data_IF_866501497036
#
_entry.id   IF_866501497036
#
_cell.length_a   1.000
_cell.length_b   1.000
_cell.length_c   1.000
_cell.angle_alpha   90.00
_cell.angle_beta   90.00
_cell.angle_gamma   90.00
#
_symmetry.space_group_name_H-M   'P 1'
#
loop_
_entity.id
_entity.type
_entity.pdbx_description
1 polymer ?
#
# COMPACT_ATOMS: atom_id res chain seq x y z
N UNK A 1 -11.87 4.05 -5.80
CA UNK A 1 -10.73 3.60 -6.37
C UNK A 1 -10.29 2.82 -7.75
N UNK A 2 -9.41 3.26 -8.42
CA UNK A 2 -9.51 2.68 -9.78
C UNK A 2 -8.03 1.65 -9.75
N UNK A 3 -8.25 0.61 -9.76
CA UNK A 3 -7.37 -0.32 -10.07
C UNK A 3 -7.71 -1.65 -11.26
N UNK A 4 -6.50 -2.09 -11.64
CA UNK A 4 -6.30 -2.91 -12.84
C UNK A 4 -6.44 -4.24 -12.05
N UNK A 5 -6.18 -5.58 -12.43
CA UNK A 5 -5.28 -6.77 -12.09
C UNK A 5 -4.91 -7.57 -12.96
N UNK A 6 -3.89 -7.51 -13.32
CA UNK A 6 -3.37 -8.20 -14.44
C UNK A 6 -1.89 -8.82 -14.35
N UNK A 7 -1.32 -9.82 -15.35
CA UNK A 7 -0.46 -10.71 -15.61
C UNK A 7 0.86 -9.99 -15.62
N UNK A 8 1.87 -9.84 -14.71
CA UNK A 8 3.26 -9.58 -15.30
C UNK A 8 3.60 -10.83 -15.70
N UNK A 9 4.41 -10.89 -17.10
CA UNK A 9 4.97 -11.49 -17.84
C UNK A 9 6.67 -11.46 -17.42
N UNK A 10 6.95 -10.33 -16.83
CA UNK A 10 8.58 -10.30 -16.02
C UNK A 10 8.65 -10.66 -15.24
N UNK A 11 7.39 -10.70 -14.04
CA UNK A 11 7.90 -11.71 -12.55
C UNK A 11 6.77 -12.42 -12.84
N UNK A 12 5.96 -13.15 -13.48
CA UNK A 12 5.81 -14.33 -14.31
C UNK A 12 4.32 -14.51 -12.47
N UNK A 13 3.57 -13.51 -12.44
CA UNK A 13 2.93 -13.17 -11.25
C UNK A 13 1.65 -12.62 -11.90
N UNK A 14 0.83 -12.41 -11.13
CA UNK A 14 -0.39 -11.48 -11.04
C UNK A 14 0.27 -10.10 -10.27
N UNK A 15 -0.16 -9.02 -10.90
CA UNK A 15 -0.13 -7.89 -10.30
C UNK A 15 -1.47 -6.87 -10.46
N UNK A 16 -1.43 -5.91 -9.24
CA UNK A 16 -2.63 -4.69 -9.08
C UNK A 16 -1.55 -3.76 -9.66
N UNK A 17 -2.28 -3.31 -10.40
CA UNK A 17 -2.22 -1.75 -11.39
C UNK A 17 -3.42 -0.77 -10.76
N UNK A 18 -2.22 0.36 -9.88
CA UNK A 18 -3.80 1.63 -9.79
C UNK A 18 -2.39 2.83 -10.15
N UNK A 19 -3.64 3.71 -10.28
CA UNK A 19 -3.13 5.22 -10.33
C UNK A 19 -2.52 5.81 -9.33
N UNK A 20 -1.42 6.26 -9.27
CA UNK A 20 0.21 6.57 -9.22
C UNK A 20 -0.45 7.59 -7.48
N UNK A 21 -1.88 8.20 -7.29
CA UNK A 21 -2.27 8.62 -5.82
C UNK A 21 -2.54 6.93 -4.44
N UNK A 22 -2.43 5.66 -5.36
CA UNK A 22 -2.76 4.72 -5.00
C UNK A 22 -1.83 3.59 -4.64
N UNK A 23 -0.66 3.99 -5.60
CA UNK A 23 0.21 3.18 -5.92
C UNK A 23 0.94 2.38 -4.67
N UNK A 24 1.16 2.82 -3.11
CA UNK A 24 1.42 2.04 -2.13
C UNK A 24 0.61 1.07 -1.51
N UNK A 25 -0.65 1.23 -1.67
CA UNK A 25 -2.04 0.69 -1.62
C UNK A 25 -1.86 -1.17 -2.96
N UNK A 26 -1.54 -0.45 -4.02
CA UNK A 26 -1.13 -1.96 -5.13
C UNK A 26 -0.11 -2.53 -4.46
N UNK A 27 0.96 -1.86 -4.29
CA UNK A 27 2.20 -2.51 -4.01
C UNK A 27 1.95 -3.24 -3.10
N UNK A 28 1.79 -2.80 -1.93
CA UNK A 28 1.75 -3.42 -0.70
C UNK A 28 0.95 -4.73 -0.93
N UNK A 29 -0.31 -4.73 -1.54
CA UNK A 29 -1.43 -5.74 -1.55
C UNK A 29 -0.75 -6.80 -2.46
N UNK A 30 -0.18 -6.66 -3.40
CA UNK A 30 1.08 -6.92 -5.11
C UNK A 30 2.11 -7.73 -3.68
N UNK A 31 2.26 -7.33 -3.17
CA UNK A 31 3.93 -8.04 -2.39
C UNK A 31 3.37 -8.66 -1.27
N UNK A 32 2.69 -8.26 -0.67
CA UNK A 32 2.85 -9.00 0.94
C UNK A 32 1.38 -9.60 1.28
N UNK A 33 0.01 -9.38 0.41
CA UNK A 33 -1.36 -9.81 0.69
C UNK A 33 -1.75 -10.68 0.09
N UNK A 34 -0.98 -12.14 -0.14
CA UNK A 34 -0.80 -13.13 -1.03
C UNK A 34 -1.05 -14.48 -0.65
N UNK A 35 -0.88 -14.62 0.94
CA UNK A 35 -1.48 -15.74 1.33
C UNK A 35 -2.65 -15.60 1.96
N UNK A 36 -3.32 -16.66 2.37
CA UNK A 36 -4.29 -17.05 2.64
C UNK A 36 -4.76 -16.29 4.09
N UNK A 37 -3.36 -16.19 4.79
CA UNK A 37 -3.32 -15.84 6.21
C UNK A 37 -3.31 -14.25 6.42
N UNK A 38 -2.40 -13.52 5.52
CA UNK A 38 -2.68 -12.23 5.41
C UNK A 38 -4.54 -11.74 4.81
N UNK A 39 -4.43 -12.48 3.45
CA UNK A 39 -5.81 -12.08 3.21
C UNK A 39 -6.79 -11.86 4.29
N UNK A 40 -6.93 -13.20 4.95
CA UNK A 40 -7.91 -13.10 5.89
C UNK A 40 -7.69 -12.06 6.71
N UNK A 41 -6.51 -11.71 7.24
CA UNK A 41 -5.98 -10.53 8.43
C UNK A 41 -6.78 -9.24 7.35
N UNK A 42 -6.42 -9.04 7.07
CA UNK A 42 -6.71 -7.57 6.30
C UNK A 42 -8.20 -7.48 6.11
N UNK A 43 -9.12 -8.45 5.76
CA UNK A 43 -10.07 -8.49 5.90
C UNK A 43 -10.90 -8.68 7.12
N UNK A 44 -10.48 -9.39 8.26
CA UNK A 44 -10.82 -9.16 9.31
C UNK A 44 -10.60 -7.66 9.93
N UNK A 45 -9.39 -6.92 9.91
CA UNK A 45 -8.77 -6.05 10.60
C UNK A 45 -10.00 -4.55 9.48
N UNK A 46 -10.21 -4.68 8.02
CA UNK A 46 -11.61 -4.02 7.82
C UNK A 46 -12.82 -4.24 8.53
N UNK A 47 -13.29 -5.10 8.60
CA UNK A 47 -14.52 -5.60 9.13
C UNK A 47 -13.96 -5.29 11.09
N UNK A 48 -13.26 -4.94 11.18
CA UNK A 48 -13.46 -4.66 12.83
C UNK A 48 -13.50 -3.29 12.99
N UNK A 49 -12.67 -2.62 11.78
CA UNK A 49 -12.73 -0.73 11.85
C UNK A 49 -14.36 -0.63 11.42
N UNK A 50 -14.99 -1.33 11.04
CA UNK A 50 -15.98 -0.48 10.05
C UNK A 50 -17.79 -0.70 11.52
N UNK A 51 -17.11 -1.97 11.84
CA UNK A 51 -18.29 -2.45 12.78
C UNK A 51 -18.27 -2.16 14.45
N UNK A 52 -16.35 -2.30 14.61
CA UNK A 52 -15.92 -1.96 16.23
C UNK A 52 -15.53 -0.75 16.29
N UNK A 53 -15.19 -0.50 15.04
CA UNK A 53 -14.11 1.23 15.16
C UNK A 53 -12.83 0.53 16.00
N UNK A 54 -12.36 -0.42 16.16
CA UNK A 54 -10.94 -0.38 16.22
C UNK A 54 -10.12 0.00 14.75
N UNK A 55 -8.65 0.62 15.74
CA UNK A 55 -7.68 0.32 14.79
C UNK A 55 -6.51 -0.31 14.44
N UNK A 56 -6.48 -1.27 13.41
CA UNK A 56 -5.33 -1.66 13.36
C UNK A 56 -4.26 -1.65 12.34
N UNK A 57 -2.62 -1.66 12.81
CA UNK A 57 -2.06 -1.34 12.44
C UNK A 57 -0.55 -2.42 12.04
N UNK A 58 -0.71 -2.70 11.14
CA UNK A 58 0.46 -3.43 10.46
C UNK A 58 1.73 -3.12 9.55
N UNK A 59 2.86 -4.09 9.72
CA UNK A 59 4.33 -3.45 9.48
C UNK A 59 4.50 -4.39 8.45
N UNK A 60 4.44 -4.23 7.32
CA UNK A 60 4.75 -5.35 6.29
C UNK A 60 6.13 -4.75 5.53
N UNK A 61 7.49 -5.45 6.14
CA UNK A 61 8.41 -4.65 5.84
C UNK A 61 8.68 -3.53 5.12
N UNK A 62 9.00 -2.91 4.18
CA UNK A 62 8.88 -1.13 4.20
C UNK A 62 7.75 -0.67 4.05
N UNK A 63 6.29 -1.44 4.48
CA UNK A 63 4.92 -0.87 4.03
C UNK A 63 4.59 -0.79 6.05
N UNK A 64 3.88 0.23 6.21
CA UNK A 64 3.17 0.91 7.51
C UNK A 64 1.95 0.69 6.63
N UNK A 65 0.58 0.02 7.84
CA UNK A 65 -0.79 0.10 7.42
C UNK A 65 -1.65 0.03 8.29
N UNK A 66 -2.38 1.58 8.21
CA UNK A 66 -3.12 1.81 9.49
C UNK A 66 -4.21 0.89 8.76
N UNK A 67 -5.34 0.48 9.19
CA UNK A 67 -6.52 0.32 9.33
C UNK A 67 -7.98 0.76 10.26
N UNK A 68 -8.44 1.78 10.26
CA UNK A 68 -9.55 2.14 10.93
C UNK A 68 -10.81 2.86 9.94
N UNK A 69 -11.75 3.05 11.32
CA UNK A 69 -12.93 3.75 10.54
C UNK A 69 -12.72 4.65 9.70
N UNK A 70 -11.85 5.41 9.84
CA UNK A 70 -11.81 6.88 8.48
C UNK A 70 -11.30 5.97 7.50
N UNK A 71 -10.82 4.58 7.29
CA UNK A 71 -10.24 4.51 6.04
C UNK A 71 -8.85 3.44 6.09
N UNK A 72 -7.86 3.76 5.27
CA UNK A 72 -7.24 2.72 5.15
C UNK A 72 -6.21 3.79 4.94
N UNK A 73 -4.43 3.65 5.47
CA UNK A 73 -3.55 4.29 5.05
C UNK A 73 -2.53 3.52 4.54
N UNK A 74 -1.66 3.49 3.90
CA UNK A 74 -0.74 2.81 3.46
C UNK A 74 0.84 3.36 3.34
N UNK A 75 1.83 3.61 3.99
CA UNK A 75 2.93 4.28 3.99
C UNK A 75 4.20 3.44 3.62
N UNK A 76 4.70 3.63 2.51
CA UNK A 76 6.11 3.14 2.31
C UNK A 76 6.91 3.95 2.72
N UNK A 77 7.82 2.87 4.06
CA UNK A 77 9.32 3.78 4.49
C UNK A 77 10.15 3.85 3.83
N UNK A 78 10.43 4.80 3.16
CA UNK A 78 12.05 4.59 2.24
C UNK A 78 13.10 4.21 3.55
N UNK A 79 14.16 3.31 2.95
CA UNK A 79 15.54 2.81 3.93
C UNK A 79 16.76 4.43 3.94
N UNK A 80 15.87 4.87 5.02
CA UNK A 80 17.17 6.19 5.38
C UNK A 80 18.83 5.84 5.26
N UNK A 81 19.13 4.66 5.21
CA UNK A 81 20.42 4.53 5.16
C UNK A 81 21.12 4.41 4.02
N UNK A 82 20.37 4.02 3.04
CA UNK A 82 20.97 3.95 2.12
C UNK A 82 20.94 5.46 0.83
N UNK A 83 19.34 5.77 1.50
CA UNK A 83 19.44 7.11 0.71
C UNK A 83 19.95 8.20 1.17
N UNK A 84 19.65 8.05 2.48
CA UNK A 84 20.39 9.72 3.45
C UNK A 84 21.43 10.67 2.90
N UNK A 85 22.52 10.10 1.86
CA UNK A 85 23.42 10.79 1.44
C UNK A 85 22.70 11.05 -0.06
N UNK A 86 22.35 10.46 -0.45
CA UNK A 86 21.77 10.85 -1.79
C UNK A 86 20.15 12.10 -1.98
N UNK A 87 19.88 11.58 -0.84
CA UNK A 87 18.43 12.64 -0.57
C UNK A 87 19.48 13.88 0.14
N UNK A 88 20.41 13.84 0.80
CA UNK A 88 21.32 14.98 1.23
C UNK A 88 21.75 16.30 0.17
N UNK A 89 22.16 15.39 -0.50
CA UNK A 89 23.05 16.11 -1.91
C UNK A 89 22.08 16.19 -2.67
N UNK A 90 21.27 15.87 -3.12
CA UNK A 90 19.72 16.56 -3.70
C UNK A 90 19.02 17.19 -3.07
N UNK A 91 18.99 17.79 -1.92
CA UNK A 91 18.12 18.78 -0.93
C UNK A 91 19.31 19.86 -1.61
N UNK A 92 20.33 19.67 -0.88
CA UNK A 92 21.95 20.89 -0.97
C UNK A 92 22.01 21.41 -2.50
N UNK A 93 21.95 20.50 -3.76
CA UNK A 93 21.61 21.12 -5.25
C UNK A 93 20.77 21.78 -5.56
N UNK A 94 19.74 21.32 -5.20
CA UNK A 94 18.82 22.02 -5.72
C UNK A 94 17.32 22.62 -4.41
N UNK A 95 16.82 24.12 -4.91
CA UNK A 95 16.75 25.43 -4.16
C UNK A 95 15.27 24.37 -4.06
N UNK A 96 14.70 24.21 -2.67
CA UNK A 96 13.61 23.76 -1.72
C UNK A 96 12.19 23.39 -2.88
N UNK A 97 12.01 23.48 -4.14
CA UNK A 97 11.26 22.92 -5.10
C UNK A 97 11.12 21.62 -5.30
N UNK A 98 12.22 20.98 -4.95
CA UNK A 98 12.10 19.65 -5.21
C UNK A 98 11.64 19.13 -3.77
N UNK A 99 10.25 19.06 -3.61
CA UNK A 99 9.62 18.14 -2.78
C UNK A 99 9.81 16.80 -3.30
N UNK A 100 10.35 15.53 -2.84
CA UNK A 100 10.19 14.45 -3.16
C UNK A 100 9.08 13.68 -2.44
N UNK A 101 7.69 13.45 -4.08
CA UNK A 101 6.55 13.67 -3.49
C UNK A 101 6.36 12.73 -2.53
N UNK A 102 5.55 12.86 -1.78
CA UNK A 102 5.04 11.60 -0.92
C UNK A 102 3.82 11.14 -1.28
N UNK A 103 3.38 11.51 -2.33
CA UNK A 103 1.99 10.76 -2.83
C UNK A 103 2.41 9.44 -3.48
N UNK A 104 3.89 8.79 -4.25
CA UNK A 104 4.06 7.95 -4.46
C UNK A 104 4.69 7.00 -3.07
N UNK A 105 4.43 6.98 -1.92
CA UNK A 105 5.21 6.53 -0.42
C UNK A 105 3.78 6.82 0.38
N UNK A 106 3.05 7.27 -0.53
CA UNK A 106 1.79 7.53 1.21
C UNK A 106 0.28 7.33 0.06
N UNK A 107 -0.70 6.19 0.49
CA UNK A 107 -1.90 5.95 -0.31
C UNK A 107 -2.69 6.08 0.84
N UNK A 108 -3.93 6.52 0.66
CA UNK A 108 -5.11 6.29 1.24
C UNK A 108 -6.25 5.80 0.54
N UNK A 109 -7.13 5.24 1.12
CA UNK A 109 -8.41 4.76 0.34
C UNK A 109 -9.60 4.55 1.76
N UNK A 110 -10.55 4.04 0.96
CA UNK A 110 -11.90 3.94 2.00
C UNK A 110 -11.85 2.56 2.45
N UNK A 111 -12.83 1.92 3.84
CA UNK A 111 -12.50 0.56 3.87
C UNK A 111 -12.97 0.09 2.94
N UNK A 112 -14.04 0.01 2.34
CA UNK A 112 -15.34 -0.61 1.04
C UNK A 112 -14.08 -0.99 -0.40
N UNK A 113 -13.26 0.30 -0.56
CA UNK A 113 -12.25 -0.40 -1.43
C UNK A 113 -10.95 -0.90 -1.55
N UNK A 114 -11.07 -0.93 0.09
CA UNK A 114 -9.96 -2.06 0.71
C UNK A 114 -10.02 -3.19 0.28
N UNK A 115 -11.54 -3.54 0.85
CA UNK A 115 -12.45 -4.98 1.18
C UNK A 115 -12.53 -5.63 -0.43
N UNK A 116 -12.60 -4.21 -1.39
CA UNK A 116 -13.19 -5.06 -2.68
C UNK A 116 -11.80 -4.95 -3.44
N UNK A 117 -10.80 -4.68 -3.42
CA UNK A 117 -9.22 -5.04 -4.26
C UNK A 117 -9.26 -6.44 -3.61
N UNK A 118 -8.67 -6.26 -2.27
CA UNK A 118 -8.76 -7.53 -1.40
C UNK A 118 -9.41 -8.68 -2.05
N UNK A 119 -10.47 -8.75 -1.93
CA UNK A 119 -11.39 -9.84 -2.38
C UNK A 119 -11.50 -10.30 -3.99
N UNK A 120 -11.53 -9.02 -4.95
CA UNK A 120 -10.84 -9.25 -6.01
C UNK A 120 -9.53 -10.31 -6.16
N UNK A 121 -8.68 -9.61 -5.53
CA UNK A 121 -7.18 -9.93 -5.75
C UNK A 121 -7.14 -11.65 -5.38
N UNK A 122 -7.72 -12.12 -4.16
CA UNK A 122 -7.88 -12.94 -3.50
C UNK A 122 -8.73 -14.14 -4.94
N UNK A 123 -9.45 -13.84 -5.20
CA UNK A 123 -10.30 -14.54 -6.59
C UNK A 123 -9.27 -14.73 -7.57
N UNK A 124 -8.43 -13.98 -7.87
CA UNK A 124 -7.21 -13.63 -9.25
C UNK A 124 -5.80 -14.84 -8.50
N UNK A 125 -5.64 -15.13 -7.26
CA UNK A 125 -4.91 -15.89 -7.16
C UNK A 125 -5.35 -17.06 -6.78
N UNK A 126 -6.62 -17.94 -6.74
CA UNK A 126 -6.91 -19.18 -6.23
C UNK A 126 -6.78 -20.37 -7.72
#
# INVERSE_FOLDING_TARGET
MDYEIAFDQEESRYRIYADYEFAAIAEWVTQFVIDKENIQRVLSAARLAEYEKETTQFQHGPFEVIISEEGVVVSRQVDMSEAEEEIKAMFDSQDSFYRPSTDGIKAECGLEDLVDMVENWHEVLQ
#
